data_IF_278831287880
#
_entry.id   IF_278831287880
#
_cell.length_a   1.000
_cell.length_b   1.000
_cell.length_c   1.000
_cell.angle_alpha   90.00
_cell.angle_beta   90.00
_cell.angle_gamma   90.00
#
_symmetry.space_group_name_H-M   'P 1'
#
loop_
_entity.id
_entity.type
_entity.pdbx_description
1 polymer ?
#
# COMPACT_ATOMS: atom_id res chain seq x y z
N UNK A 1 -9.84 -1.38 -2.98
CA UNK A 1 -9.86 -0.09 -2.87
C UNK A 1 -10.30 0.30 -4.84
N UNK A 2 -8.60 -0.01 -5.75
CA UNK A 2 -8.32 1.08 -6.58
C UNK A 2 -9.37 -0.23 -7.50
N UNK A 3 -9.63 -1.55 -7.43
CA UNK A 3 -10.03 -2.35 -8.53
C UNK A 3 -12.05 -2.07 -8.22
N UNK A 4 -12.57 -1.31 -6.84
CA UNK A 4 -13.73 -0.96 -7.21
C UNK A 4 -13.85 0.42 -7.71
N UNK A 5 -13.11 1.64 -7.76
CA UNK A 5 -13.04 2.78 -8.31
C UNK A 5 -12.60 2.74 -9.67
N UNK A 6 -12.13 1.73 -10.65
CA UNK A 6 -12.07 1.34 -11.34
C UNK A 6 -13.57 0.91 -12.15
N UNK A 7 -13.49 -0.12 -11.34
CA UNK A 7 -15.05 -0.71 -12.10
C UNK A 7 -16.36 0.44 -12.05
N UNK A 8 -16.27 1.36 -11.10
CA UNK A 8 -17.10 2.50 -11.00
C UNK A 8 -16.87 3.36 -12.04
N UNK A 9 -15.94 4.04 -12.06
CA UNK A 9 -15.35 4.85 -13.79
C UNK A 9 -16.24 4.31 -14.74
N UNK A 10 -15.80 2.77 -15.16
CA UNK A 10 -16.01 2.27 -16.09
C UNK A 10 -17.40 1.90 -16.56
N UNK A 11 -18.05 1.82 -14.97
CA UNK A 11 -19.59 1.54 -15.50
C UNK A 11 -20.55 3.11 -15.68
N UNK A 12 -19.78 4.29 -14.97
CA UNK A 12 -20.67 5.73 -14.86
C UNK A 12 -19.76 6.64 -16.42
N UNK A 13 -18.69 5.70 -17.27
CA UNK A 13 -18.24 6.05 -18.22
C UNK A 13 -17.17 7.31 -18.39
N UNK A 14 -16.46 7.60 -17.14
CA UNK A 14 -15.93 8.39 -16.35
C UNK A 14 -14.82 8.12 -16.94
N UNK A 15 -13.80 9.05 -17.18
CA UNK A 15 -12.27 9.65 -18.07
C UNK A 15 -11.08 9.46 -17.40
N UNK A 16 -11.46 10.08 -16.06
CA UNK A 16 -10.42 10.71 -15.20
C UNK A 16 -10.74 10.02 -13.68
N UNK A 17 -9.82 9.98 -12.57
CA UNK A 17 -9.58 9.41 -12.05
C UNK A 17 -8.41 10.35 -11.52
N UNK A 18 -8.13 10.69 -9.93
CA UNK A 18 -7.63 11.77 -9.23
C UNK A 18 -7.22 11.24 -8.38
N UNK A 19 -5.78 10.89 -7.85
CA UNK A 19 -4.93 10.47 -6.96
C UNK A 19 -3.82 11.61 -6.49
N UNK A 20 -3.88 11.27 -5.09
CA UNK A 20 -2.72 12.02 -3.97
C UNK A 20 -1.00 11.52 -4.56
N UNK A 21 -1.52 10.36 -5.17
CA UNK A 21 0.27 9.49 -5.31
C UNK A 21 1.28 10.77 -5.85
N UNK A 22 2.49 10.51 -5.42
CA UNK A 22 3.06 11.60 -5.87
C UNK A 22 4.71 11.47 -5.45
N UNK A 23 5.42 12.09 -6.67
CA UNK A 23 6.91 11.44 -6.42
C UNK A 23 7.62 12.25 -5.12
N UNK A 24 7.14 13.34 -5.15
CA UNK A 24 8.02 14.24 -3.94
C UNK A 24 7.87 13.23 -2.60
N UNK A 25 6.35 12.49 -2.17
CA UNK A 25 6.62 11.83 -1.16
C UNK A 25 6.82 10.31 -0.97
N UNK A 26 6.56 9.83 -2.57
CA UNK A 26 6.30 8.48 -2.23
C UNK A 26 7.73 8.05 -3.88
N UNK A 27 9.02 8.56 -4.05
CA UNK A 27 9.50 8.25 -5.10
C UNK A 27 10.03 6.91 -5.43
N UNK A 28 10.19 6.26 -3.71
CA UNK A 28 10.63 5.04 -3.57
C UNK A 28 9.59 4.22 -3.08
N UNK A 29 9.87 3.14 -4.13
CA UNK A 29 9.03 2.67 -4.04
C UNK A 29 9.17 1.12 -2.29
N UNK A 30 8.09 0.63 -1.95
CA UNK A 30 8.37 -0.68 -1.17
C UNK A 30 8.79 -1.63 -2.07
N UNK A 31 9.66 -2.83 -1.28
CA UNK A 31 10.45 -3.70 -1.95
C UNK A 31 9.03 -5.19 -2.20
N UNK A 32 9.38 -5.55 -3.02
CA UNK A 32 8.44 -6.80 -3.42
C UNK A 32 8.08 -7.99 -2.78
N UNK A 33 9.47 -8.06 -1.44
CA UNK A 33 9.13 -8.60 0.09
C UNK A 33 8.03 -8.25 0.76
N UNK A 34 8.34 -6.95 0.71
CA UNK A 34 7.13 -6.55 1.85
C UNK A 34 5.60 -6.17 1.42
N UNK A 35 5.92 -5.81 0.12
CA UNK A 35 4.43 -5.79 -0.33
C UNK A 35 4.10 -6.21 -2.11
N UNK A 36 3.68 -7.06 -2.13
CA UNK A 36 3.25 -8.34 -2.94
C UNK A 36 2.41 -7.69 -4.17
N UNK A 37 2.43 -7.94 -5.28
CA UNK A 37 1.56 -7.78 -6.52
C UNK A 37 -0.05 -8.04 -5.77
N UNK A 38 -0.67 -7.28 -5.44
CA UNK A 38 -2.14 -7.46 -5.38
C UNK A 38 -2.85 -7.43 -6.13
N UNK A 39 -2.79 -7.39 -7.58
CA UNK A 39 -3.07 -7.70 -9.15
C UNK A 39 -3.05 -9.15 -9.18
N UNK A 40 -2.10 -9.59 -8.71
CA UNK A 40 -2.19 -11.31 -8.65
C UNK A 40 -3.28 -12.41 -8.26
N UNK A 41 -4.03 -12.73 -9.41
CA UNK A 41 -5.18 -13.78 -9.23
C UNK A 41 -5.23 -14.68 -9.15
N UNK A 42 -4.39 -15.28 -9.43
CA UNK A 42 -3.76 -16.81 -8.98
C UNK A 42 -3.13 -16.74 -7.39
N UNK A 43 -2.27 -15.69 -7.06
CA UNK A 43 -1.85 -16.37 -5.76
C UNK A 43 -3.25 -15.79 -4.71
N UNK A 44 -3.85 -14.64 -5.30
CA UNK A 44 -5.53 -14.39 -4.07
C UNK A 44 -6.43 -15.69 -4.04
N UNK A 45 -6.37 -16.54 -5.30
CA UNK A 45 -7.29 -17.58 -5.00
C UNK A 45 -6.90 -18.69 -4.99
N UNK A 46 -5.37 -19.08 -4.95
CA UNK A 46 -4.65 -19.92 -4.03
C UNK A 46 -4.69 -19.71 -2.79
N UNK A 47 -4.51 -18.69 -2.03
CA UNK A 47 -4.39 -18.08 -0.79
C UNK A 47 -5.92 -18.84 -0.45
N UNK A 48 -6.61 -18.43 -0.99
CA UNK A 48 -8.52 -18.24 -1.01
C UNK A 48 -8.74 -19.46 -0.50
N UNK A 49 -7.96 -20.94 -1.39
CA UNK A 49 -8.51 -22.02 -1.45
C UNK A 49 -8.00 -22.92 -0.72
N UNK A 50 -7.04 -22.57 0.20
CA UNK A 50 -6.32 -22.72 1.40
C UNK A 50 -7.36 -22.30 2.61
N UNK A 51 -7.30 -21.55 2.91
CA UNK A 51 -7.50 -20.44 4.14
C UNK A 51 -9.11 -19.76 4.29
N UNK A 52 -9.93 -19.73 3.05
CA UNK A 52 -10.80 -19.28 2.59
C UNK A 52 -12.08 -19.91 3.37
N UNK A 53 -13.24 -19.24 3.87
CA UNK A 53 -14.27 -19.77 4.56
C UNK A 53 -15.16 -19.50 3.73
N UNK A 54 -15.68 -18.26 3.07
CA UNK A 54 -16.84 -18.14 1.87
C UNK A 54 -16.56 -17.87 0.70
N UNK A 55 -16.75 -17.93 -0.27
CA UNK A 55 -17.07 -17.81 -1.71
C UNK A 55 -16.76 -16.55 -2.30
N UNK A 56 -15.46 -16.10 -2.64
CA UNK A 56 -14.96 -15.03 -3.36
C UNK A 56 -16.50 -14.49 -4.44
N UNK A 57 -17.82 -14.37 -4.10
CA UNK A 57 -18.89 -14.59 -5.74
C UNK A 57 -18.64 -13.13 -5.92
N UNK A 58 -19.32 -12.09 -4.81
CA UNK A 58 -19.25 -10.43 -4.78
C UNK A 58 -17.81 -9.98 -4.63
N UNK A 59 -16.80 -10.31 -4.21
CA UNK A 59 -15.49 -9.67 -4.19
C UNK A 59 -15.03 -8.86 -5.27
N UNK A 60 -14.91 -7.50 -5.23
CA UNK A 60 -13.77 -7.12 -6.60
C UNK A 60 -12.76 -7.63 -6.80
N UNK A 61 -12.59 -8.45 -7.77
CA UNK A 61 -11.17 -8.60 -8.08
C UNK A 61 -11.01 -7.90 -9.36
N UNK A 62 -9.39 -7.57 -9.90
CA UNK A 62 -8.54 -6.18 -10.52
C UNK A 62 -7.86 -7.24 -11.15
N UNK A 63 -7.99 -8.44 -12.40
CA UNK A 63 -6.76 -8.57 -13.51
C UNK A 63 -6.16 -7.60 -14.05
N UNK A 64 -4.74 -7.61 -13.71
CA UNK A 64 -3.29 -7.11 -14.60
C UNK A 64 -4.09 -6.56 -15.95
N UNK A 65 -4.71 -7.50 -16.73
CA UNK A 65 -4.62 -7.03 -18.03
C UNK A 65 -6.06 -6.65 -18.37
N UNK A 66 -6.86 -6.74 -17.67
CA UNK A 66 -7.96 -5.37 -17.49
C UNK A 66 -7.52 -4.24 -16.62
N UNK A 67 -6.76 -4.01 -15.97
CA UNK A 67 -6.30 -2.90 -15.33
C UNK A 67 -5.22 -2.12 -16.31
N UNK A 68 -3.96 -2.84 -16.79
CA UNK A 68 -3.20 -2.06 -17.72
C UNK A 68 -3.31 -1.80 -18.95
N UNK A 69 -4.37 -2.62 -19.28
CA UNK A 69 -5.17 -2.79 -20.91
C UNK A 69 -6.49 -2.34 -21.43
N UNK A 70 -7.25 -2.95 -21.04
CA UNK A 70 -8.62 -2.77 -21.10
C UNK A 70 -9.16 -1.47 -20.75
N UNK A 71 -8.84 -1.36 -19.17
CA UNK A 71 -9.40 -0.01 -18.96
C UNK A 71 -8.87 1.15 -19.23
N UNK A 72 -7.60 1.09 -19.35
CA UNK A 72 -6.41 2.31 -19.86
C UNK A 72 -6.86 2.44 -21.49
N UNK A 73 -6.77 1.75 -22.40
CA UNK A 73 -6.84 1.94 -23.81
C UNK A 73 -7.88 1.59 -24.27
N UNK A 74 -8.94 0.63 -23.98
CA UNK A 74 -10.21 0.39 -24.56
C UNK A 74 -11.14 1.34 -23.74
N UNK A 75 -11.35 1.54 -22.54
CA UNK A 75 -12.19 2.22 -21.88
C UNK A 75 -11.54 3.75 -22.05
N UNK A 76 -10.70 3.97 -21.95
CA UNK A 76 -10.10 5.59 -21.94
C UNK A 76 -9.59 5.77 -20.98
N UNK A 77 -9.81 5.15 -19.97
CA UNK A 77 -9.87 5.71 -18.36
C UNK A 77 -8.34 6.09 -18.10
N UNK A 78 -8.29 7.60 -17.58
CA UNK A 78 -6.72 8.10 -17.57
C UNK A 78 -6.40 8.56 -15.49
N UNK A 79 -5.53 7.90 -15.17
CA UNK A 79 -5.45 8.24 -13.83
C UNK A 79 -4.38 9.65 -13.95
N UNK A 80 -4.50 10.60 -12.83
CA UNK A 80 -4.10 11.94 -12.77
C UNK A 80 -3.88 12.08 -11.60
N UNK A 81 -2.33 12.75 -11.22
CA UNK A 81 -1.78 12.74 -10.44
C UNK A 81 -1.53 14.27 -9.86
N UNK A 82 -2.27 14.91 -10.09
CA UNK A 82 -2.31 16.56 -9.54
C UNK A 82 -0.91 16.85 -8.86
N UNK A 83 -0.46 16.44 -7.47
CA UNK A 83 0.62 16.80 -6.92
C UNK A 83 1.77 16.36 -7.55
N UNK A 84 2.32 16.27 -9.03
CA UNK A 84 3.34 16.08 -9.53
C UNK A 84 3.25 17.63 -10.83
N UNK A 85 2.54 17.95 -10.42
CA UNK A 85 1.70 19.19 -11.44
C UNK A 85 2.65 20.39 -10.02
N UNK A 86 2.86 20.16 -9.56
CA UNK A 86 3.13 21.57 -8.68
C UNK A 86 4.21 21.04 -7.54
N UNK A 87 4.92 22.18 -7.15
CA UNK A 87 5.93 21.64 -5.94
C UNK A 87 5.39 21.42 -4.83
N UNK A 88 5.01 19.84 -4.96
CA UNK A 88 4.59 19.50 -3.47
C UNK A 88 5.66 19.46 -1.96
N UNK A 89 4.99 20.28 -0.96
CA UNK A 89 6.12 19.91 0.15
C UNK A 89 5.34 19.84 1.24
N UNK A 90 5.52 19.14 1.95
CA UNK A 90 4.62 17.94 2.77
C UNK A 90 4.55 18.87 3.74
N UNK A 91 5.02 19.36 4.50
CA UNK A 91 5.35 20.47 5.63
C UNK A 91 4.42 21.40 5.33
N UNK A 92 4.35 22.05 4.65
CA UNK A 92 4.09 23.26 3.87
C UNK A 92 2.19 23.01 3.76
N UNK A 93 2.30 21.83 2.83
CA UNK A 93 1.02 21.10 2.51
C UNK A 93 -0.23 20.96 3.80
N UNK A 94 0.78 20.70 4.85
CA UNK A 94 0.18 20.08 6.36
C UNK A 94 -0.34 21.42 6.90
N UNK A 95 0.99 22.26 7.02
CA UNK A 95 0.42 24.35 7.55
C UNK A 95 -1.04 24.03 7.22
N UNK A 96 -0.66 24.90 5.59
CA UNK A 96 -2.08 25.09 4.97
C UNK A 96 -3.26 24.54 5.59
N UNK A 97 -3.19 22.96 5.26
CA UNK A 97 -4.56 22.56 5.47
C UNK A 97 -4.84 22.38 7.31
N UNK A 98 -4.12 22.69 8.19
CA UNK A 98 -4.18 22.79 9.73
C UNK A 98 -4.70 24.62 9.64
N UNK A 99 -4.19 25.18 8.82
CA UNK A 99 -4.59 26.86 8.86
C UNK A 99 -5.56 27.33 8.73
N UNK A 100 -6.08 26.57 7.15
CA UNK A 100 -7.54 26.59 6.26
C UNK A 100 -8.79 25.82 6.82
N UNK A 101 -7.97 24.64 6.99
CA UNK A 101 -9.69 23.78 7.00
C UNK A 101 -9.47 22.77 8.33
N UNK A 102 -8.60 23.39 9.53
CA UNK A 102 -8.76 22.95 11.33
C UNK A 102 -8.06 21.30 10.86
N UNK A 103 -7.20 21.38 9.74
CA UNK A 103 -6.52 19.63 9.57
C UNK A 103 -5.73 19.28 10.95
N UNK A 104 -6.65 17.86 11.67
CA UNK A 104 -5.74 17.61 12.88
C UNK A 104 -4.43 16.58 12.25
N UNK A 105 -3.09 17.05 12.15
CA UNK A 105 -1.89 16.08 11.87
C UNK A 105 -1.68 14.96 12.82
N UNK A 106 -1.37 13.75 11.67
CA UNK A 106 -1.33 12.53 12.63
C UNK A 106 0.60 11.94 12.90
N UNK A 107 0.59 11.32 13.41
CA UNK A 107 2.42 11.52 14.04
C UNK A 107 3.09 10.41 12.72
N UNK A 108 2.35 9.46 12.20
CA UNK A 108 3.09 8.90 10.85
C UNK A 108 1.48 9.02 9.95
N UNK A 109 2.31 8.41 8.53
CA UNK A 109 1.39 8.23 7.07
C UNK A 109 0.34 7.15 7.38
N UNK A 110 -0.67 7.68 7.04
CA UNK A 110 -1.50 6.27 6.94
C UNK A 110 -2.42 6.08 8.42
N UNK A 111 -1.77 7.14 9.57
CA UNK A 111 -1.95 6.90 11.09
C UNK A 111 -3.73 7.47 11.49
N UNK A 112 -4.43 7.78 10.39
CA UNK A 112 -5.52 8.38 10.67
C UNK A 112 -6.27 7.53 10.47
N UNK A 113 -6.21 6.11 10.45
CA UNK A 113 -6.91 4.75 9.80
C UNK A 113 -6.48 3.98 11.41
N UNK A 114 -6.67 3.49 12.55
CA UNK A 114 -6.82 2.59 13.84
C UNK A 114 -6.05 1.18 12.59
N UNK A 115 -6.68 0.66 11.72
CA UNK A 115 -6.28 -0.55 10.93
C UNK A 115 -4.99 -0.24 10.21
N UNK A 116 -4.81 0.59 9.62
CA UNK A 116 -3.28 0.68 8.50
C UNK A 116 -2.36 1.43 10.02
N UNK A 117 -2.30 1.75 10.96
CA UNK A 117 -1.72 1.94 12.18
C UNK A 117 -0.99 0.90 12.38
N UNK A 118 -2.24 -0.27 12.97
CA UNK A 118 -1.55 -1.58 13.75
C UNK A 118 -1.17 -2.07 12.50
N UNK A 119 -1.18 -2.09 11.17
CA UNK A 119 -0.64 -3.05 10.03
C UNK A 119 0.88 -2.34 10.11
N UNK A 120 0.59 -1.09 9.85
CA UNK A 120 2.43 -0.86 9.25
C UNK A 120 3.25 -0.24 10.33
N UNK A 121 2.00 -0.05 11.72
CA UNK A 121 3.57 0.54 12.58
C UNK A 121 3.69 -0.95 13.66
N UNK A 122 3.05 -1.77 13.83
CA UNK A 122 3.15 -3.31 14.43
C UNK A 122 3.33 -4.44 13.52
N UNK A 123 2.15 -4.84 13.02
CA UNK A 123 2.28 -6.05 12.27
C UNK A 123 3.20 -6.16 11.13
N UNK A 124 3.67 -5.07 11.23
CA UNK A 124 5.03 -5.66 9.79
C UNK A 124 6.08 -5.38 10.51
N UNK A 125 6.36 -4.36 11.33
CA UNK A 125 7.27 -4.49 12.57
C UNK A 125 7.71 -5.92 13.16
N UNK A 126 7.08 -6.23 13.98
CA UNK A 126 6.91 -7.20 15.13
C UNK A 126 7.17 -8.22 14.29
N UNK A 127 6.38 -8.98 13.26
CA UNK A 127 6.22 -10.08 12.51
C UNK A 127 7.30 -10.69 11.02
N UNK A 128 7.42 -9.42 10.55
CA UNK A 128 8.65 -9.45 9.63
C UNK A 128 9.16 -8.55 9.84
N UNK A 129 9.59 -7.64 10.49
CA UNK A 129 10.79 -6.36 10.73
C UNK A 129 10.88 -5.61 10.08
N UNK A 130 9.48 -5.60 8.97
CA UNK A 130 9.44 -4.71 7.52
C UNK A 130 8.73 -3.23 8.63
N UNK A 131 10.01 -1.72 8.13
CA UNK A 131 9.17 -0.79 8.50
C UNK A 131 9.52 0.15 7.55
N UNK A 132 7.72 0.52 7.39
CA UNK A 132 7.46 1.34 6.11
C UNK A 132 8.24 2.72 6.15
N UNK A 133 8.55 3.33 7.52
CA UNK A 133 8.86 4.31 7.63
C UNK A 133 10.60 4.75 6.72
N UNK A 134 11.00 3.01 6.58
CA UNK A 134 12.38 3.34 5.41
C UNK A 134 12.56 3.62 4.66
N UNK A 135 10.93 3.23 3.46
CA UNK A 135 10.92 3.96 1.94
C UNK A 135 10.43 5.28 2.05
N UNK A 136 9.19 5.49 3.44
CA UNK A 136 8.84 7.31 3.07
C UNK A 136 10.07 7.88 3.51
N UNK A 137 10.64 8.07 4.48
CA UNK A 137 11.77 8.66 5.03
C UNK A 137 12.65 8.80 3.81
N UNK A 138 13.28 7.85 3.00
CA UNK A 138 14.27 7.75 1.84
C UNK A 138 13.72 8.43 0.67
N UNK A 139 12.15 8.68 0.25
CA UNK A 139 11.57 9.76 -0.21
C UNK A 139 11.82 11.12 0.20
N UNK A 140 12.12 11.51 1.36
CA UNK A 140 11.55 12.47 1.44
C UNK A 140 13.47 13.01 1.57
N UNK A 141 14.50 12.37 1.80
CA UNK A 141 15.47 12.72 1.69
C UNK A 141 16.01 12.89 0.13
N UNK A 142 15.61 12.01 -0.76
CA UNK A 142 15.68 11.85 -1.94
C UNK A 142 15.07 13.21 -2.61
N UNK A 143 14.18 14.02 -1.54
CA UNK A 143 13.39 15.10 -2.28
C UNK A 143 13.73 15.93 -1.39
N UNK A 144 14.54 16.17 -0.65
CA UNK A 144 15.52 17.41 0.68
C UNK A 144 14.66 17.93 1.14
N UNK A 145 13.29 17.05 1.78
CA UNK A 145 12.41 17.02 2.76
C UNK A 145 12.27 16.88 4.28
N UNK A 146 13.88 16.08 4.32
CA UNK A 146 14.30 15.71 5.84
C UNK A 146 15.54 15.21 5.64
N UNK A 147 16.14 15.24 6.57
CA UNK A 147 17.95 14.75 6.77
C UNK A 147 17.69 13.28 6.67
N UNK A 148 19.03 12.75 6.74
CA UNK A 148 19.29 11.48 6.86
C UNK A 148 19.38 11.19 8.30
N UNK A 149 20.14 12.10 9.43
CA UNK A 149 20.41 12.21 10.60
C UNK A 149 18.77 11.99 11.67
N UNK A 150 17.74 12.82 11.14
CA UNK A 150 16.78 12.82 11.52
C UNK A 150 16.29 11.58 11.37
N UNK A 151 16.01 11.14 10.14
CA UNK A 151 15.19 9.94 9.43
C UNK A 151 15.94 8.72 10.49
N UNK A 152 16.93 8.93 10.63
CA UNK A 152 18.00 7.61 11.94
C UNK A 152 17.03 7.77 13.36
N UNK A 153 17.42 8.76 13.78
CA UNK A 153 16.40 9.41 15.05
C UNK A 153 15.13 8.73 15.21
N UNK A 154 14.33 9.27 14.34
CA UNK A 154 13.03 8.76 14.11
C UNK A 154 12.93 7.50 14.20
N UNK A 155 13.77 6.40 13.18
CA UNK A 155 14.00 5.07 13.26
C UNK A 155 14.51 4.08 14.49
N UNK A 156 15.30 4.97 15.53
CA UNK A 156 15.20 4.65 16.72
C UNK A 156 14.50 4.03 17.69
N UNK A 157 13.47 4.63 17.58
CA UNK A 157 12.48 4.52 17.98
C UNK A 157 11.25 3.27 17.06
N UNK A 158 10.29 2.74 17.93
CA UNK A 158 9.43 1.88 17.53
C UNK A 158 8.35 2.77 16.69
N UNK A 159 7.61 2.03 15.79
CA UNK A 159 6.85 2.72 14.60
C UNK A 159 5.78 3.03 15.51
N UNK A 160 5.54 2.30 16.81
CA UNK A 160 3.90 1.81 17.31
C UNK A 160 4.39 2.50 19.15
N UNK A 161 2.89 2.39 19.67
CA UNK A 161 2.98 3.29 20.86
C UNK A 161 2.61 1.50 21.62
N UNK A 162 3.85 1.38 23.09
CA UNK A 162 3.23 0.05 23.84
C UNK A 162 2.23 0.17 24.47
N UNK A 163 1.93 1.39 24.66
CA UNK A 163 1.27 1.61 25.63
C UNK A 163 -0.30 1.64 25.44
N UNK A 164 -0.59 1.77 23.86
CA UNK A 164 -2.13 1.46 23.11
C UNK A 164 -1.83 0.61 22.35
N UNK A 165 -0.65 -0.60 21.60
CA UNK A 165 -0.94 -1.33 21.11
C UNK A 165 -1.85 -2.83 21.46
N UNK A 166 -2.03 -2.56 23.09
CA UNK A 166 -2.49 -4.11 22.79
C UNK A 166 -4.07 -3.77 23.12
N UNK A 167 -4.93 -1.96 22.93
CA UNK A 167 -5.59 -1.55 22.82
C UNK A 167 -5.82 -1.74 21.61
N UNK A 168 -5.06 -1.40 20.30
CA UNK A 168 -5.45 -1.33 18.97
C UNK A 168 -4.97 -3.18 18.45
N UNK A 169 -4.56 -3.81 19.43
CA UNK A 169 -4.32 -5.57 19.13
C UNK A 169 -5.87 -5.99 19.47
N UNK A 170 -6.89 -5.74 20.21
CA UNK A 170 -7.98 -6.07 20.71
C UNK A 170 -8.97 -5.79 19.85
N UNK A 171 -9.20 -4.22 19.24
CA UNK A 171 -9.84 -3.42 18.35
C UNK A 171 -9.67 -4.46 17.06
N UNK A 172 -8.51 -4.57 16.55
CA UNK A 172 -8.37 -5.51 14.91
C UNK A 172 -8.78 -6.72 15.25
N UNK A 173 -8.87 -7.64 15.93
CA UNK A 173 -9.50 -8.77 16.73
C UNK A 173 -10.95 -8.72 16.64
N UNK A 174 -11.57 -7.99 17.33
CA UNK A 174 -12.82 -7.79 17.72
C UNK A 174 -13.74 -7.19 15.82
N UNK A 175 -12.50 -6.13 14.83
CA UNK A 175 -13.02 -5.70 14.33
C UNK A 175 -13.10 -6.91 12.55
N UNK A 176 -12.24 -7.98 13.03
CA UNK A 176 -11.70 -9.05 12.17
C UNK A 176 -12.80 -10.36 11.99
N UNK A 177 -13.90 -10.35 13.75
CA UNK A 177 -14.75 -11.51 14.45
C UNK A 177 -14.25 -11.97 14.81
N UNK A 178 -12.37 -12.38 14.99
CA UNK A 178 -12.05 -13.44 15.82
C UNK A 178 -11.55 -12.82 17.42
N UNK A 179 -10.92 -14.00 18.20
CA UNK A 179 -10.42 -13.67 19.38
C UNK A 179 -9.24 -13.12 19.55
N UNK A 180 -8.91 -12.44 20.28
CA UNK A 180 -7.36 -11.84 20.70
C UNK A 180 -6.55 -13.09 20.73
N UNK A 181 -6.78 -14.40 21.35
CA UNK A 181 -6.15 -15.14 21.18
C UNK A 181 -5.17 -16.27 19.94
N UNK A 182 -6.58 -16.06 19.07
CA UNK A 182 -6.81 -16.23 17.20
C UNK A 182 -5.74 -15.38 16.97
N UNK A 183 -5.80 -13.77 17.38
CA UNK A 183 -4.83 -13.14 16.07
C UNK A 183 -3.52 -13.14 17.09
N UNK A 184 -3.16 -13.25 18.43
CA UNK A 184 -2.18 -14.03 18.61
C UNK A 184 -1.17 -14.90 17.92
N UNK A 185 -1.95 -15.87 18.14
CA UNK A 185 -1.94 -17.45 17.25
C UNK A 185 -1.45 -17.27 15.84
N UNK A 186 -1.52 -16.03 14.85
CA UNK A 186 -1.19 -15.75 13.56
C UNK A 186 -0.20 -14.78 13.84
N UNK A 187 0.40 -14.20 14.71
CA UNK A 187 1.75 -13.20 15.23
C UNK A 187 3.09 -14.32 15.36
N UNK A 188 2.46 -15.05 16.34
CA UNK A 188 3.70 -16.30 16.44
C UNK A 188 3.76 -17.33 15.39
N UNK A 189 2.93 -17.57 14.92
CA UNK A 189 3.65 -18.28 13.51
C UNK A 189 4.56 -17.89 12.60
N UNK A 190 5.08 -19.10 12.04
CA UNK A 190 5.96 -18.73 11.02
C UNK A 190 5.62 -18.02 9.84
N UNK A 191 6.96 -16.88 9.45
CA UNK A 191 6.31 -15.90 8.64
C UNK A 191 6.19 -16.94 7.10
N UNK A 192 5.22 -16.53 6.64
CA UNK A 192 5.09 -16.93 5.31
C UNK A 192 5.66 -15.23 3.91
N UNK A 193 6.10 -15.74 2.81
CA UNK A 193 6.01 -14.89 2.09
C UNK A 193 5.49 -15.11 0.42
N UNK A 194 5.32 -14.01 -0.15
CA UNK A 194 4.44 -14.42 -1.52
C UNK A 194 5.24 -15.41 -2.07
N UNK A 195 5.84 -15.86 -1.81
CA UNK A 195 6.62 -17.22 -2.86
C UNK A 195 5.95 -18.78 -2.45
N UNK A 196 5.50 -18.89 -1.05
CA UNK A 196 4.83 -20.07 -0.46
C UNK A 196 3.28 -19.89 -1.04
N UNK A 197 2.93 -19.49 -2.34
CA UNK A 197 1.67 -19.30 -2.93
C UNK A 197 2.19 -18.75 -4.37
N UNK A 198 1.15 -19.93 -4.98
CA UNK A 198 1.16 -20.15 -6.61
C UNK A 198 0.78 -18.62 -7.04
N UNK A 199 1.42 -18.25 -8.19
CA UNK A 199 1.71 -16.88 -8.09
C UNK A 199 1.67 -16.94 -9.96
N UNK A 200 1.67 -15.64 -10.56
CA UNK A 200 2.00 -15.57 -11.60
C UNK A 200 3.47 -14.46 -11.88
N UNK A 201 3.56 -14.39 -10.97
CA UNK A 201 5.31 -13.54 -10.97
C UNK A 201 6.05 -13.92 -11.42
N UNK A 202 5.92 -14.98 -12.71
CA UNK A 202 7.25 -15.13 -13.77
C UNK A 202 6.46 -14.03 -15.22
N UNK A 203 5.11 -14.10 -15.25
CA UNK A 203 4.24 -13.22 -16.10
C UNK A 203 4.56 -11.91 -16.05
N UNK A 204 4.53 -11.41 -14.27
CA UNK A 204 4.65 -10.18 -14.32
C UNK A 204 6.15 -9.84 -14.88
N UNK A 205 7.11 -10.61 -14.63
CA UNK A 205 8.58 -9.99 -14.77
C UNK A 205 8.90 -9.80 -15.90
N UNK A 206 8.24 -10.48 -16.97
CA UNK A 206 8.27 -10.97 -18.03
C UNK A 206 8.13 -10.18 -19.34
N UNK A 207 6.73 -9.93 -18.68
CA UNK A 207 5.62 -8.17 -19.09
C UNK A 207 6.56 -6.96 -18.90
N UNK A 208 6.67 -6.94 -18.15
CA UNK A 208 7.05 -5.49 -17.43
C UNK A 208 8.83 -5.58 -18.21
N UNK A 209 9.58 -6.53 -18.33
CA UNK A 209 11.11 -6.67 -18.81
C UNK A 209 10.58 -6.01 -20.84
N UNK A 210 9.37 -6.71 -21.20
CA UNK A 210 9.06 -6.21 -22.43
C UNK A 210 8.47 -4.72 -22.57
N UNK A 211 7.51 -4.73 -21.67
CA UNK A 211 7.00 -3.03 -21.14
C UNK A 211 8.63 -2.18 -21.59
N UNK A 212 9.57 -2.36 -20.45
CA UNK A 212 10.82 -1.64 -20.49
C UNK A 212 11.48 -1.48 -22.02
N UNK A 213 11.31 -3.24 -22.43
CA UNK A 213 11.96 -2.62 -24.17
C UNK A 213 11.36 -1.83 -25.06
N UNK A 214 9.94 -1.56 -24.90
CA UNK A 214 9.44 -0.73 -25.45
C UNK A 214 9.17 0.55 -25.18
N UNK A 215 9.52 1.31 -23.82
CA UNK A 215 9.68 2.76 -23.65
C UNK A 215 8.52 2.75 -23.19
N UNK A 216 7.64 1.75 -22.47
CA UNK A 216 6.34 2.00 -21.94
C UNK A 216 6.15 1.90 -20.60
N UNK A 217 7.19 1.57 -20.34
CA UNK A 217 7.52 1.16 -18.46
C UNK A 217 8.81 1.70 -18.35
N UNK A 218 9.10 2.53 -17.09
CA UNK A 218 10.48 3.22 -16.23
C UNK A 218 11.01 2.40 -15.31
N UNK A 219 9.82 1.79 -14.74
CA UNK A 219 9.70 1.14 -13.36
C UNK A 219 10.96 -0.10 -13.11
N UNK A 220 11.53 -0.25 -12.17
CA UNK A 220 12.38 -1.56 -12.15
C UNK A 220 10.89 -2.61 -11.34
N UNK A 221 11.39 -3.93 -11.73
CA UNK A 221 10.58 -4.85 -10.43
C UNK A 221 12.22 -4.98 -9.72
N UNK A 222 12.05 -4.94 -8.84
CA UNK A 222 12.82 -5.37 -7.45
C UNK A 222 12.28 -5.83 -6.50
#
# INVERSE_FOLDING_TARGET
IFAVMYNFAAKHKIKYILTGANYSTECVKNPMEWTYMGSDLVQLKDIHKKFGQSPLISYPTANILKHKVYLRYIKGIKVIKPLNYVPYIKKEALRFLADNYGWQNYSQKHFESRFTRFYEGYWLFKKFGYDTRRVQFSSLILTKQMTKQEALEKLSQPPYDENTIKQDFEYIATKLGISVNELQKYMDLSNKTYKDYKSQLRTFVWGTKIMKALGLERRNIR
#
